data_IF_302972276430
#
_entry.id   IF_302972276430
#
_cell.length_a   1.000
_cell.length_b   1.000
_cell.length_c   1.000
_cell.angle_alpha   90.00
_cell.angle_beta   90.00
_cell.angle_gamma   90.00
#
_symmetry.space_group_name_H-M   'P 1'
#
loop_
_entity.id
_entity.type
_entity.pdbx_description
1 polymer ?
#
# COMPACT_ATOMS: atom_id res chain seq x y z
N UNK A 1 -27.53 30.90 59.60
CA UNK A 1 -27.43 30.14 58.97
C UNK A 1 -26.40 30.33 57.78
N UNK A 2 -25.58 28.92 57.78
CA UNK A 2 -24.82 29.38 57.14
C UNK A 2 -24.82 28.38 55.84
N UNK A 3 -24.15 29.02 54.89
CA UNK A 3 -24.80 28.66 53.54
C UNK A 3 -23.65 27.46 53.02
N UNK A 4 -23.92 26.18 53.01
CA UNK A 4 -22.79 25.70 52.08
C UNK A 4 -22.41 25.86 50.92
N UNK A 5 -21.77 26.76 50.32
CA UNK A 5 -21.62 26.16 48.85
C UNK A 5 -20.73 25.25 48.75
N UNK A 6 -21.16 24.44 47.65
CA UNK A 6 -19.99 23.03 47.02
C UNK A 6 -19.94 23.37 45.80
N UNK A 7 -18.19 23.06 45.98
CA UNK A 7 -17.79 23.50 44.61
C UNK A 7 -18.76 22.47 43.08
N UNK A 8 -18.73 23.06 42.03
CA UNK A 8 -19.14 22.43 40.80
C UNK A 8 -17.83 21.85 40.18
N UNK A 9 -17.81 20.41 40.62
CA UNK A 9 -16.43 19.97 39.80
C UNK A 9 -16.89 20.04 38.14
N UNK A 10 -16.13 20.98 37.36
CA UNK A 10 -16.33 20.95 35.58
C UNK A 10 -15.53 19.81 35.44
N UNK A 11 -15.88 18.61 34.71
CA UNK A 11 -15.39 17.09 34.12
C UNK A 11 -14.94 17.98 32.82
N UNK A 12 -13.49 17.82 32.53
CA UNK A 12 -13.52 18.57 31.02
C UNK A 12 -13.56 17.44 30.84
N UNK A 13 -14.37 16.74 29.44
CA UNK A 13 -14.00 15.32 28.45
C UNK A 13 -12.94 16.34 27.89
N UNK A 14 -11.62 15.51 28.14
CA UNK A 14 -11.01 15.70 26.67
C UNK A 14 -11.66 14.50 25.41
N UNK A 15 -12.10 15.07 24.46
CA UNK A 15 -12.43 14.12 23.59
C UNK A 15 -10.69 13.83 22.53
N UNK A 16 -10.79 12.60 23.03
CA UNK A 16 -9.81 11.65 22.45
C UNK A 16 -10.29 11.79 20.62
N UNK A 17 -9.94 12.68 20.17
CA UNK A 17 -9.56 12.68 18.64
C UNK A 17 -9.07 11.57 18.18
N UNK A 18 -9.09 10.21 17.41
CA UNK A 18 -8.09 9.28 16.80
C UNK A 18 -7.78 9.85 15.66
N UNK A 19 -6.58 10.68 15.63
CA UNK A 19 -5.39 11.10 14.61
C UNK A 19 -4.69 9.65 14.60
N UNK A 20 -5.05 9.01 13.91
CA UNK A 20 -4.31 7.92 13.12
C UNK A 20 -4.19 8.32 11.74
N UNK A 21 -3.75 9.69 11.50
CA UNK A 21 -3.14 10.01 9.77
C UNK A 21 -2.05 9.55 9.94
N UNK A 22 -2.14 8.28 9.02
CA UNK A 22 -1.22 6.62 8.38
C UNK A 22 -0.15 8.44 7.58
N UNK A 23 1.26 8.26 8.69
CA UNK A 23 2.09 9.00 8.25
C UNK A 23 3.05 9.00 6.87
N UNK A 24 2.44 8.42 5.64
CA UNK A 24 2.60 8.12 4.12
C UNK A 24 1.34 7.86 3.63
N UNK A 25 0.49 8.74 3.35
CA UNK A 25 -0.75 8.99 2.03
C UNK A 25 0.15 8.25 1.21
N UNK A 26 1.06 7.49 0.21
CA UNK A 26 0.72 7.51 -0.93
C UNK A 26 1.71 5.93 -0.58
N UNK A 27 1.31 5.22 -0.24
CA UNK A 27 2.47 3.89 -0.11
C UNK A 27 1.14 2.89 -1.34
N UNK A 28 1.90 2.05 -1.87
CA UNK A 28 0.90 1.04 -2.57
C UNK A 28 0.24 0.46 -1.83
N UNK A 29 1.05 -0.24 -0.81
CA UNK A 29 0.31 -0.96 0.54
C UNK A 29 -1.56 -0.50 0.97
N UNK A 30 -1.41 0.87 1.05
CA UNK A 30 -3.12 1.67 1.19
C UNK A 30 -4.24 1.19 0.07
N UNK A 31 -2.99 1.41 -1.61
CA UNK A 31 -3.63 1.27 -2.52
C UNK A 31 -4.15 0.18 -2.55
N UNK A 32 -3.22 -0.48 -2.32
CA UNK A 32 -3.81 -2.20 -2.74
C UNK A 32 -5.31 -2.78 -1.90
N UNK A 33 -5.44 -2.01 -0.98
CA UNK A 33 -7.02 -2.01 0.23
C UNK A 33 -7.85 -1.27 -1.11
N UNK A 34 -7.64 -0.35 -1.06
CA UNK A 34 -8.69 0.45 -2.16
C UNK A 34 -9.01 -0.46 -3.81
N UNK A 35 -7.89 -1.10 -4.09
CA UNK A 35 -7.84 -1.77 -5.09
C UNK A 35 -8.55 -3.00 -5.11
N UNK A 36 -8.41 -3.96 -4.13
CA UNK A 36 -9.17 -5.17 -3.24
C UNK A 36 -10.50 -4.98 -3.36
N UNK A 37 -10.90 -3.72 -2.39
CA UNK A 37 -12.52 -2.90 -2.62
C UNK A 37 -13.10 -3.02 -3.60
N UNK A 38 -12.67 -2.17 -4.65
CA UNK A 38 -13.58 -1.30 -5.15
C UNK A 38 -13.23 -2.15 -7.13
N UNK A 39 -12.00 -2.67 -7.31
CA UNK A 39 -11.44 -2.51 -8.85
C UNK A 39 -11.03 -4.07 -9.25
N UNK A 40 -11.21 -5.42 -8.19
CA UNK A 40 -10.12 -6.22 -8.62
C UNK A 40 -11.71 -7.38 -9.13
N UNK A 41 -12.69 -7.10 -8.81
CA UNK A 41 -14.04 -7.81 -9.20
C UNK A 41 -14.24 -7.84 -10.69
N UNK A 42 -13.46 -6.77 -11.37
CA UNK A 42 -13.73 -6.21 -12.83
C UNK A 42 -12.02 -6.89 -13.18
N UNK A 43 -11.33 -6.21 -12.66
CA UNK A 43 -10.07 -5.93 -13.25
C UNK A 43 -8.61 -7.34 -12.86
N UNK A 44 -10.00 -8.00 -11.76
CA UNK A 44 -8.66 -9.18 -11.41
C UNK A 44 -7.06 -8.63 -10.24
N UNK A 45 -7.32 -10.07 -9.38
CA UNK A 45 -6.16 -9.49 -8.08
C UNK A 45 -4.91 -9.19 -8.79
N UNK A 46 -4.98 -9.70 -10.06
CA UNK A 46 -3.16 -9.29 -10.82
C UNK A 46 -3.58 -7.96 -11.59
N UNK A 47 -4.62 -7.29 -11.55
CA UNK A 47 -4.50 -6.59 -12.85
C UNK A 47 -4.40 -7.03 -14.19
N UNK A 48 -4.78 -8.05 -14.42
CA UNK A 48 -4.76 -8.76 -15.97
C UNK A 48 -6.27 -8.95 -16.97
N UNK A 49 -7.23 -8.11 -16.37
CA UNK A 49 -8.43 -8.00 -17.13
C UNK A 49 -9.35 -9.20 -16.66
N UNK A 50 -9.17 -10.20 -15.72
CA UNK A 50 -9.27 -11.59 -15.57
C UNK A 50 -10.52 -11.82 -14.18
N UNK A 51 -11.05 -10.75 -14.10
CA UNK A 51 -11.87 -10.50 -12.96
C UNK A 51 -13.14 -11.09 -12.81
N UNK A 52 -13.75 -12.16 -11.85
CA UNK A 52 -14.73 -12.67 -12.16
C UNK A 52 -16.41 -12.07 -12.86
N UNK A 53 -16.37 -10.96 -11.81
CA UNK A 53 -17.68 -9.95 -12.62
C UNK A 53 -17.73 -9.67 -13.82
N UNK A 54 -16.20 -8.87 -14.57
CA UNK A 54 -15.93 -9.08 -15.82
C UNK A 54 -16.11 -10.15 -17.02
N UNK A 55 -16.19 -11.10 -16.40
CA UNK A 55 -16.24 -12.39 -17.12
C UNK A 55 -18.00 -12.53 -17.11
N UNK A 56 -18.57 -12.33 -16.05
CA UNK A 56 -19.89 -12.64 -16.00
C UNK A 56 -20.67 -11.30 -16.53
N UNK A 57 -20.13 -10.08 -17.16
CA UNK A 57 -21.10 -9.59 -17.38
C UNK A 57 -20.49 -9.24 -19.19
N UNK A 58 -19.92 -10.31 -19.33
CA UNK A 58 -18.77 -9.97 -21.16
C UNK A 58 -18.21 -9.01 -21.10
N UNK A 59 -17.43 -8.44 -20.37
CA UNK A 59 -17.07 -6.96 -20.39
C UNK A 59 -15.69 -7.23 -20.98
N UNK A 60 -14.90 -6.88 -22.20
CA UNK A 60 -13.61 -6.64 -22.33
C UNK A 60 -12.86 -6.37 -21.31
N UNK A 61 -11.99 -7.11 -20.83
CA UNK A 61 -10.65 -5.88 -19.78
C UNK A 61 -9.77 -5.53 -20.04
N UNK A 62 -9.02 -4.54 -19.49
CA UNK A 62 -8.08 -4.07 -19.53
C UNK A 62 -6.96 -4.41 -19.15
N UNK A 63 -6.05 -5.52 -19.32
CA UNK A 63 -4.84 -6.08 -18.75
C UNK A 63 -3.73 -4.51 -17.73
N UNK A 64 -4.17 -3.64 -16.78
CA UNK A 64 -3.96 -3.30 -16.63
C UNK A 64 -1.85 -3.35 -16.28
N UNK A 65 -1.35 -4.48 -15.98
CA UNK A 65 -0.11 -4.48 -16.27
C UNK A 65 0.87 -3.95 -16.66
N UNK A 66 0.13 -4.12 -18.20
CA UNK A 66 0.95 -3.03 -19.43
C UNK A 66 0.07 -2.11 -19.70
N UNK A 67 -0.77 -1.46 -19.46
CA UNK A 67 -1.69 -0.74 -19.54
C UNK A 67 -1.08 0.67 -18.87
N UNK A 68 -0.88 0.54 -17.73
CA UNK A 68 -0.01 1.51 -16.54
C UNK A 68 1.52 1.91 -16.72
N UNK A 69 2.26 0.94 -17.28
CA UNK A 69 3.41 1.41 -17.47
C UNK A 69 3.37 2.18 -18.61
N UNK A 70 2.73 2.32 -20.18
CA UNK A 70 2.82 3.36 -20.80
C UNK A 70 2.17 4.68 -20.56
N UNK A 71 2.00 4.91 -19.42
CA UNK A 71 0.76 5.85 -19.11
C UNK A 71 1.27 6.92 -17.97
N UNK A 72 1.16 7.93 -17.81
CA UNK A 72 1.31 9.16 -16.57
C UNK A 72 0.37 8.71 -15.82
N UNK A 73 0.80 9.12 -14.59
CA UNK A 73 -0.19 9.39 -13.36
C UNK A 73 -1.64 10.38 -13.45
N UNK A 74 -0.99 11.20 -13.53
CA UNK A 74 -2.23 12.65 -14.51
C UNK A 74 -3.13 11.81 -15.57
N UNK A 75 -2.80 10.66 -16.50
CA UNK A 75 -3.71 10.12 -17.30
C UNK A 75 -4.77 8.92 -16.44
N UNK A 76 -3.90 8.34 -15.79
CA UNK A 76 -4.10 7.02 -14.92
C UNK A 76 -5.34 7.99 -14.31
N UNK A 77 -5.52 8.89 -13.21
CA UNK A 77 -5.73 9.70 -12.25
C UNK A 77 -7.27 10.51 -13.36
N UNK A 78 -7.30 10.52 -14.20
CA UNK A 78 -8.35 11.25 -15.39
C UNK A 78 -9.24 10.36 -15.71
N UNK A 79 -8.54 9.10 -16.26
CA UNK A 79 -9.55 7.53 -16.65
C UNK A 79 -10.26 7.63 -15.23
N UNK A 80 -9.60 7.00 -13.65
CA UNK A 80 -9.98 6.42 -12.77
C UNK A 80 -11.20 7.01 -12.42
N UNK A 81 -11.18 9.10 -12.39
CA UNK A 81 -11.75 9.97 -12.10
C UNK A 81 -13.28 10.11 -13.32
N UNK A 82 -12.83 9.14 -14.04
CA UNK A 82 -14.04 9.73 -14.81
C UNK A 82 -14.30 10.66 -15.91
N UNK A 83 -13.21 11.60 -15.68
CA UNK A 83 -12.82 13.23 -15.96
C UNK A 83 -12.48 12.88 -17.93
N UNK A 84 -12.09 11.68 -17.91
CA UNK A 84 -11.51 11.26 -18.81
C UNK A 84 -12.44 11.12 -20.45
N UNK A 85 -13.19 10.82 -20.26
CA UNK A 85 -14.65 10.59 -21.27
C UNK A 85 -14.80 11.55 -22.11
N UNK A 86 -14.79 12.77 -22.07
CA UNK A 86 -15.17 13.63 -22.64
C UNK A 86 -13.47 14.07 -23.48
N UNK A 87 -12.56 13.78 -22.76
CA UNK A 87 -11.28 14.52 -23.46
C UNK A 87 -9.89 13.74 -24.33
N UNK A 88 -9.99 12.49 -24.08
CA UNK A 88 -9.59 11.69 -24.79
C UNK A 88 -10.66 11.38 -26.12
N UNK A 89 -9.65 11.68 -27.28
CA UNK A 89 -10.05 11.30 -28.20
C UNK A 89 -9.33 10.53 -29.61
N UNK A 90 -9.54 9.68 -30.51
CA UNK A 90 -9.13 8.96 -31.31
C UNK A 90 -9.02 7.73 -30.57
N UNK A 91 -8.18 6.59 -31.50
CA UNK A 91 -7.78 5.38 -30.90
C UNK A 91 -7.82 5.22 -29.39
N UNK A 92 -7.32 5.89 -28.78
CA UNK A 92 -7.31 5.48 -27.22
C UNK A 92 -8.86 5.73 -26.16
N UNK A 93 -9.82 6.24 -26.85
CA UNK A 93 -10.95 6.21 -26.21
C UNK A 93 -11.30 4.97 -26.51
N UNK A 94 -11.44 4.33 -27.39
CA UNK A 94 -12.01 2.78 -27.58
C UNK A 94 -11.78 1.98 -26.75
N UNK A 95 -10.06 2.16 -26.36
CA UNK A 95 -9.47 0.78 -25.60
C UNK A 95 -8.94 1.04 -24.19
N UNK A 96 -9.70 1.94 -23.59
CA UNK A 96 -9.04 2.66 -22.42
C UNK A 96 -10.11 3.09 -21.38
N UNK A 97 -11.46 3.55 -22.27
CA UNK A 97 -12.51 4.12 -21.49
C UNK A 97 -13.79 2.69 -22.11
N UNK A 98 -13.93 1.95 -21.32
CA UNK A 98 -15.07 1.09 -21.52
C UNK A 98 -16.27 1.76 -20.41
N UNK A 99 -17.58 1.85 -21.13
CA UNK A 99 -18.75 2.66 -20.57
C UNK A 99 -19.12 1.78 -19.43
N UNK A 100 -18.58 0.34 -19.05
CA UNK A 100 -18.55 -0.25 -18.16
C UNK A 100 -17.77 0.21 -16.54
N UNK A 101 -16.99 0.83 -17.15
CA UNK A 101 -15.67 1.62 -15.89
C UNK A 101 -16.74 2.41 -15.18
N UNK A 102 -17.18 2.82 -14.10
CA UNK A 102 -17.24 3.70 -12.88
C UNK A 102 -16.36 4.49 -13.10
N UNK A 103 -17.06 6.21 -12.73
CA UNK A 103 -16.83 7.17 -12.17
C UNK A 103 -16.59 7.34 -11.09
N UNK A 104 -15.30 7.41 -10.42
CA UNK A 104 -14.67 7.11 -8.99
C UNK A 104 -14.06 8.69 -8.29
N UNK A 105 -14.89 9.90 -9.13
CA UNK A 105 -14.14 11.10 -8.61
C UNK A 105 -14.78 11.61 -6.84
N UNK A 106 -15.90 11.27 -6.86
CA UNK A 106 -16.66 11.55 -5.83
C UNK A 106 -16.28 10.59 -4.87
N UNK A 107 -15.76 9.24 -5.01
CA UNK A 107 -15.47 8.82 -4.28
C UNK A 107 -14.56 8.37 -3.46
N UNK A 108 -13.23 8.61 -4.38
CA UNK A 108 -11.94 9.11 -3.53
C UNK A 108 -11.36 10.17 -3.46
N UNK A 109 -10.82 10.47 -2.24
CA UNK A 109 -9.97 11.71 -2.38
C UNK A 109 -8.89 11.72 -3.14
N UNK A 110 -8.12 12.99 -2.80
CA UNK A 110 -7.38 13.10 -3.52
C UNK A 110 -5.57 12.16 -3.17
N UNK A 111 -5.69 11.94 -1.64
CA UNK A 111 -4.87 11.12 -1.23
C UNK A 111 -4.84 9.69 -1.50
N UNK A 112 -6.20 8.85 -1.57
CA UNK A 112 -6.64 7.95 -1.68
C UNK A 112 -6.40 7.68 -3.53
N UNK A 113 -6.66 8.38 -4.34
CA UNK A 113 -6.33 8.34 -5.60
C UNK A 113 -4.94 8.00 -5.98
N UNK A 114 -3.76 8.68 -5.03
CA UNK A 114 -2.38 8.57 -5.23
C UNK A 114 -2.17 7.60 -4.74
N UNK A 115 -2.37 6.86 -3.80
CA UNK A 115 -2.31 5.65 -3.12
C UNK A 115 -2.47 4.36 -4.21
N UNK A 116 -4.18 4.39 -5.00
CA UNK A 116 -4.75 3.87 -5.60
C UNK A 116 -3.99 3.50 -6.58
N UNK A 117 -3.25 4.68 -7.38
CA UNK A 117 -1.99 4.93 -8.76
C UNK A 117 -0.71 4.36 -8.23
N UNK A 118 -0.49 4.33 -6.98
CA UNK A 118 0.92 3.62 -6.60
C UNK A 118 0.57 2.32 -6.23
N UNK A 119 -0.30 1.51 -6.23
CA UNK A 119 -0.62 0.08 -6.43
C UNK A 119 -1.05 -0.14 -7.78
N UNK A 120 -1.22 0.48 -8.72
CA UNK A 120 -1.42 0.47 -9.97
C UNK A 120 0.13 -0.19 -10.16
N UNK A 121 0.93 1.18 -10.12
CA UNK A 121 2.18 1.48 -10.56
C UNK A 121 2.73 0.17 -9.94
N UNK A 122 2.93 -0.47 -8.74
CA UNK A 122 3.40 -1.60 -8.19
C UNK A 122 2.93 -3.32 -9.71
N UNK A 123 2.18 -2.97 -9.79
CA UNK A 123 0.97 -4.32 -10.94
C UNK A 123 2.24 -4.07 -11.81
N UNK A 124 1.99 -2.96 -12.31
CA UNK A 124 3.13 -2.53 -13.83
C UNK A 124 4.21 -3.19 -13.40
N UNK A 125 4.93 -2.62 -12.51
CA UNK A 125 6.39 -2.57 -12.45
C UNK A 125 6.83 -3.77 -11.65
N UNK A 126 6.18 -4.59 -10.76
CA UNK A 126 6.64 -5.44 -9.92
C UNK A 126 7.41 -6.36 -10.83
N UNK A 127 8.52 -7.09 -10.70
CA UNK A 127 9.39 -8.78 -10.55
C UNK A 127 8.86 -9.56 -9.91
N UNK A 128 7.64 -8.96 -8.68
CA UNK A 128 8.10 -10.05 -7.84
C UNK A 128 6.21 -10.08 -7.53
N UNK A 129 5.52 -11.49 -7.19
CA UNK A 129 4.59 -11.85 -6.84
C UNK A 129 4.22 -11.24 -5.17
N UNK A 130 3.41 -10.65 -4.65
CA UNK A 130 3.19 -10.85 -3.27
C UNK A 130 2.67 -12.44 -2.88
N UNK A 131 3.38 -12.88 -1.58
CA UNK A 131 3.84 -14.27 -1.14
C UNK A 131 2.93 -14.35 -0.61
N UNK A 132 2.39 -13.51 0.55
CA UNK A 132 1.66 -13.66 1.74
C UNK A 132 0.30 -12.54 1.93
N UNK A 133 -0.37 -12.51 2.95
CA UNK A 133 -1.11 -11.38 3.24
C UNK A 133 -0.07 -10.17 3.59
N UNK A 134 -0.17 -8.78 3.13
CA UNK A 134 0.52 -7.87 3.43
C UNK A 134 -0.28 -7.00 4.94
N UNK A 135 -1.43 -7.45 5.18
CA UNK A 135 -2.03 -7.13 6.54
C UNK A 135 -1.24 -7.83 7.33
N UNK A 136 -1.19 -9.20 7.45
CA UNK A 136 -0.08 -9.81 8.62
C UNK A 136 1.50 -8.92 8.54
N UNK A 137 1.33 -9.38 7.00
CA UNK A 137 3.23 -8.68 6.93
C UNK A 137 3.31 -7.26 8.11
N UNK A 138 2.12 -6.11 7.93
CA UNK A 138 1.75 -5.12 8.42
C UNK A 138 1.78 -5.15 10.18
N UNK A 139 1.54 -6.05 10.52
CA UNK A 139 1.51 -6.35 11.88
C UNK A 139 2.83 -6.99 12.73
N UNK A 140 3.28 -7.94 11.53
CA UNK A 140 4.81 -8.39 11.82
C UNK A 140 5.66 -7.37 11.84
N UNK A 141 5.80 -6.38 11.14
CA UNK A 141 6.48 -5.35 10.79
C UNK A 141 6.70 -3.94 11.74
N UNK A 142 5.38 -3.79 12.17
CA UNK A 142 5.00 -2.92 12.98
C UNK A 142 6.00 -3.70 14.64
N UNK A 143 5.34 -5.07 14.90
CA UNK A 143 6.12 -5.69 15.77
C UNK A 143 7.30 -6.04 16.53
N UNK A 144 7.93 -6.02 15.20
CA UNK A 144 9.24 -6.44 14.94
C UNK A 144 10.19 -5.15 13.88
N UNK A 145 9.85 -4.80 13.34
CA UNK A 145 11.01 -4.16 12.54
C UNK A 145 10.75 -2.82 12.68
N UNK A 146 9.86 -2.19 12.49
CA UNK A 146 9.72 -0.22 12.60
C UNK A 146 10.80 -0.04 13.44
N UNK A 147 11.21 -0.62 14.60
CA UNK A 147 11.87 0.43 15.71
C UNK A 147 13.33 0.10 15.17
N UNK A 148 14.06 -0.16 13.99
CA UNK A 148 14.87 0.04 13.56
C UNK A 148 14.49 0.63 12.09
N UNK A 149 13.41 -0.07 11.41
CA UNK A 149 13.84 0.32 10.16
C UNK A 149 12.30 1.41 10.00
N UNK A 150 11.75 2.04 11.20
CA UNK A 150 10.67 3.02 10.60
C UNK A 150 9.72 2.60 10.64
N UNK A 151 8.66 3.82 10.90
CA UNK A 151 7.08 3.58 10.54
C UNK A 151 6.63 3.17 9.25
N UNK A 152 7.29 3.78 8.52
CA UNK A 152 7.58 3.63 6.77
C UNK A 152 8.19 3.11 6.11
N UNK A 153 9.50 2.89 6.93
CA UNK A 153 10.53 1.81 6.16
C UNK A 153 11.26 2.80 5.73
N UNK A 154 11.35 3.73 6.08
CA UNK A 154 12.72 4.71 5.42
C UNK A 154 13.99 4.22 5.97
N UNK A 155 14.08 3.48 7.24
CA UNK A 155 15.49 3.35 8.40
C UNK A 155 15.81 4.51 9.05
N UNK A 156 15.18 5.10 9.46
CA UNK A 156 14.73 6.20 10.38
C UNK A 156 14.23 5.20 11.79
N UNK A 157 14.22 4.42 12.18
CA UNK A 157 13.35 3.83 13.57
C UNK A 157 14.34 4.86 14.43
N UNK A 158 13.58 4.45 15.59
CA UNK A 158 14.49 4.97 16.80
C UNK A 158 15.51 4.13 17.39
N UNK A 159 15.74 3.28 17.13
CA UNK A 159 17.12 2.38 17.37
C UNK A 159 18.32 2.91 16.91
N UNK A 160 18.25 3.24 15.29
CA UNK A 160 18.91 3.88 14.47
C UNK A 160 19.52 5.13 15.56
N UNK A 161 19.44 5.76 15.63
CA UNK A 161 19.45 7.33 16.71
C UNK A 161 20.64 6.71 17.93
N UNK A 162 19.99 5.75 18.17
CA UNK A 162 20.30 4.94 19.70
C UNK A 162 21.83 4.32 19.60
N UNK A 163 22.01 3.56 18.60
CA UNK A 163 23.16 2.36 18.20
C UNK A 163 24.06 3.00 17.12
N UNK A 164 23.15 3.64 16.54
CA UNK A 164 24.11 4.64 15.49
C UNK A 164 24.50 3.65 14.00
N UNK A 165 23.14 3.49 13.78
CA UNK A 165 23.13 2.55 12.68
C UNK A 165 22.20 2.67 11.57
N UNK A 166 22.78 2.70 10.38
CA UNK A 166 21.73 2.90 9.14
C UNK A 166 21.45 1.79 8.45
N UNK A 167 19.69 1.35 8.67
CA UNK A 167 19.63 0.24 7.86
C UNK A 167 18.88 0.80 6.56
N UNK A 168 18.93 -0.48 5.93
CA UNK A 168 18.42 -0.12 3.91
C UNK A 168 16.76 0.05 4.41
N UNK A 169 16.88 2.09 3.34
CA UNK A 169 15.39 1.99 3.13
C UNK A 169 14.86 1.14 2.39
N UNK A 170 13.67 0.83 2.88
CA UNK A 170 12.77 -0.80 2.46
C UNK A 170 11.80 0.80 0.97
N UNK A 171 11.54 1.77 1.11
CA UNK A 171 10.88 2.12 0.36
C UNK A 171 11.33 2.82 -1.03
N UNK A 172 12.98 2.28 -0.93
CA UNK A 172 13.33 2.39 -2.32
C UNK A 172 13.69 1.33 -3.46
N UNK A 173 12.79 1.36 -3.93
CA UNK A 173 12.30 0.11 -5.38
C UNK A 173 14.21 -0.05 -5.93
N UNK A 174 14.75 0.53 -6.16
CA UNK A 174 15.80 0.59 -6.72
C UNK A 174 16.91 -0.75 -6.31
N UNK A 175 16.91 -0.85 -4.42
CA UNK A 175 17.55 -1.83 -3.76
C UNK A 175 16.45 -2.72 -3.58
N UNK A 176 15.55 -2.51 -2.95
CA UNK A 176 14.64 -3.69 -2.95
C UNK A 176 14.18 -4.93 -4.11
N UNK A 177 14.00 -3.84 -5.09
CA UNK A 177 14.08 -5.19 -6.21
C UNK A 177 15.03 -5.56 -6.80
N UNK A 178 16.42 -5.12 -6.45
CA UNK A 178 17.57 -5.86 -6.76
C UNK A 178 17.42 -7.51 -6.28
N UNK A 179 16.56 -7.44 -4.87
CA UNK A 179 16.38 -8.80 -3.90
C UNK A 179 15.04 -9.81 -4.75
N UNK A 180 15.59 -10.94 -4.70
CA UNK A 180 14.42 -11.45 -5.18
C UNK A 180 13.62 -11.98 -4.02
N UNK A 181 12.58 -12.72 -3.83
CA UNK A 181 11.72 -12.74 -2.76
C UNK A 181 12.70 -14.17 -1.73
N UNK A 182 13.20 -14.68 -2.37
CA UNK A 182 13.99 -15.58 -1.51
C UNK A 182 15.03 -14.71 -0.80
N UNK A 183 16.00 -14.05 -1.52
CA UNK A 183 16.87 -13.04 -0.66
C UNK A 183 16.25 -12.14 -0.08
N UNK A 184 14.77 -11.76 0.52
CA UNK A 184 14.10 -10.94 1.26
C UNK A 184 13.68 -12.01 2.43
N UNK A 185 13.48 -13.19 2.17
CA UNK A 185 12.84 -14.18 3.32
C UNK A 185 14.65 -14.63 3.97
N UNK A 186 15.52 -14.98 3.01
CA UNK A 186 16.86 -15.21 3.48
C UNK A 186 17.11 -14.54 4.64
N UNK A 187 17.31 -12.66 4.15
CA UNK A 187 17.75 -11.90 5.13
C UNK A 187 16.94 -11.94 6.44
N UNK A 188 15.64 -11.85 6.40
CA UNK A 188 14.89 -12.06 7.57
C UNK A 188 15.00 -13.00 8.51
N UNK A 189 14.91 -14.18 7.52
CA UNK A 189 15.36 -15.29 8.57
C UNK A 189 16.94 -15.78 9.46
N UNK A 190 18.14 -15.34 8.99
CA UNK A 190 18.82 -15.58 8.56
C UNK A 190 19.64 -14.31 9.79
N UNK A 191 18.88 -12.81 9.22
CA UNK A 191 19.22 -12.00 9.98
C UNK A 191 20.58 -11.05 8.49
N UNK A 192 21.07 -10.16 9.18
CA UNK A 192 22.45 -9.81 7.98
C UNK A 192 23.11 -8.66 8.97
N UNK A 193 24.47 -8.84 8.66
CA UNK A 193 25.12 -8.01 9.58
C UNK A 193 25.56 -8.26 10.78
N UNK A 194 25.94 -7.44 11.58
CA UNK A 194 25.65 -6.97 13.48
C UNK A 194 24.83 -7.02 13.96
N UNK A 195 23.66 -6.04 13.09
CA UNK A 195 22.34 -5.76 13.69
C UNK A 195 20.84 -5.81 13.23
N UNK A 196 21.34 -6.77 12.18
CA UNK A 196 19.89 -7.51 11.65
C UNK A 196 19.64 -8.59 12.58
N UNK A 197 18.95 -8.50 13.60
CA UNK A 197 18.61 -10.16 14.09
C UNK A 197 18.34 -11.21 13.19
N UNK A 198 18.31 -12.36 13.21
CA UNK A 198 17.83 -13.70 12.76
C UNK A 198 16.66 -13.72 13.42
N UNK A 199 15.50 -13.84 12.81
CA UNK A 199 13.96 -13.83 12.76
C UNK A 199 13.81 -15.85 12.83
N UNK A 200 14.62 -16.51 12.44
CA UNK A 200 14.53 -18.19 12.58
C UNK A 200 13.81 -18.78 13.94
N UNK A 201 12.87 -19.76 14.15
CA UNK A 201 12.24 -19.89 15.23
C UNK A 201 11.67 -18.92 15.77
N UNK A 202 11.56 -17.77 15.44
CA UNK A 202 10.45 -16.79 15.98
C UNK A 202 9.63 -16.33 14.91
N UNK A 203 10.02 -16.11 13.73
CA UNK A 203 8.66 -16.42 12.74
C UNK A 203 8.33 -17.52 12.36
N UNK A 204 7.07 -17.92 12.17
CA UNK A 204 6.94 -18.79 10.90
C UNK A 204 6.97 -18.40 9.39
N UNK A 205 7.20 -19.39 8.79
CA UNK A 205 7.13 -18.97 7.46
C UNK A 205 6.23 -18.04 6.38
N UNK A 206 4.76 -18.45 7.04
CA UNK A 206 4.12 -17.53 6.51
C UNK A 206 3.86 -15.94 6.96
N UNK A 207 4.35 -15.97 7.89
CA UNK A 207 4.63 -14.44 8.76
C UNK A 207 5.84 -13.83 7.77
N UNK A 208 7.09 -14.14 7.68
CA UNK A 208 8.06 -14.35 6.64
C UNK A 208 7.51 -14.03 5.30
N UNK A 209 6.60 -14.86 4.71
CA UNK A 209 6.46 -14.25 3.02
C UNK A 209 4.99 -13.20 3.32
N UNK A 210 4.33 -13.14 4.54
CA UNK A 210 3.05 -11.83 4.34
C UNK A 210 4.28 -10.62 4.56
N UNK A 211 5.64 -10.20 5.70
CA UNK A 211 6.47 -9.40 6.16
C UNK A 211 7.27 -9.44 3.97
N UNK A 212 7.91 -9.69 3.58
CA UNK A 212 8.25 -9.74 2.22
C UNK A 212 7.10 -9.42 1.53
N UNK A 213 5.56 -9.25 1.41
CA UNK A 213 4.64 -8.85 0.68
C UNK A 213 4.10 -7.17 0.77
N UNK A 214 4.57 -7.42 2.05
CA UNK A 214 4.37 -5.78 3.08
C UNK A 214 5.31 -4.96 2.36
N UNK A 215 6.78 -5.43 2.54
CA UNK A 215 7.57 -4.92 1.96
C UNK A 215 7.85 -4.40 0.79
N UNK A 216 7.57 -5.24 -0.20
CA UNK A 216 7.35 -5.27 -1.66
C UNK A 216 6.02 -3.75 -2.01
N UNK A 217 5.02 -3.91 -1.05
CA UNK A 217 4.27 -2.52 -1.35
C UNK A 217 4.94 -1.39 -1.00
N UNK A 218 5.66 -1.06 0.52
CA UNK A 218 6.70 -0.16 0.67
C UNK A 218 7.31 0.51 -0.11
N UNK A 219 8.08 -0.37 -0.85
CA UNK A 219 8.79 0.32 -2.48
C UNK A 219 8.04 0.45 -3.76
N UNK A 220 7.08 0.92 -3.25
CA UNK A 220 6.30 1.69 -4.68
C UNK A 220 4.84 2.72 -4.14
#
# INVERSE_FOLDING_TARGET
MKLIVLPVLVLTLFAVTPNAESANPLSAYEGRGLYVSYCQLCHGIRGKGDGPLAKAMEISEVNLTTTVRARSDTFLKRVISGKGRQTITGRDRHNLLSDSMPEWKDIFSESQLKSLIAYLRFLGNTKHDLMGDPEVGLRRYQQYCQVCHGLDGEGDGIMTKLIGIIPIDLTNSNETNRLSNVDLVKNILDGKGKYMPAWRGILSQSDVEALVSYIRLLSH
#
